data_IF_258576364543
#
_entry.id   IF_258576364543
#
_cell.length_a   1.000
_cell.length_b   1.000
_cell.length_c   1.000
_cell.angle_alpha   90.00
_cell.angle_beta   90.00
_cell.angle_gamma   90.00
#
_symmetry.space_group_name_H-M   'P 1'
#
loop_
_entity.id
_entity.type
_entity.pdbx_description
1 polymer ?
#
# COMPACT_ATOMS: atom_id res chain seq x y z
N UNK A 1 -0.67 13.50 -27.29
CA UNK A 1 -2.38 13.22 -26.84
C UNK A 1 -2.09 11.66 -27.82
N UNK A 2 -1.57 10.77 -28.19
CA UNK A 2 -1.75 9.75 -29.04
C UNK A 2 -0.82 8.41 -28.81
N UNK A 3 -0.03 8.60 -28.03
CA UNK A 3 0.87 7.17 -27.29
C UNK A 3 -0.01 5.65 -26.89
N UNK A 4 -1.08 6.04 -26.72
CA UNK A 4 -2.17 5.26 -26.18
C UNK A 4 -2.05 4.58 -27.26
N UNK A 5 -2.13 4.41 -28.92
CA UNK A 5 -2.71 3.35 -29.79
C UNK A 5 -1.38 3.06 -30.24
N UNK A 6 -0.32 3.47 -29.97
CA UNK A 6 0.73 2.95 -30.65
C UNK A 6 1.08 1.30 -30.55
N UNK A 7 0.77 1.06 -29.24
CA UNK A 7 1.19 0.05 -28.80
C UNK A 7 1.11 -1.13 -28.73
N UNK A 8 1.13 -2.59 -29.14
CA UNK A 8 0.35 -3.77 -29.89
C UNK A 8 0.56 -4.28 -27.70
N UNK A 9 1.53 -4.06 -27.18
CA UNK A 9 1.24 -4.51 -25.50
C UNK A 9 0.77 -3.58 -24.79
N UNK A 10 -0.17 -2.91 -25.09
CA UNK A 10 -0.87 -1.82 -24.02
C UNK A 10 -0.56 -1.97 -22.66
N UNK A 11 -1.04 -3.18 -22.34
CA UNK A 11 -0.88 -3.86 -21.02
C UNK A 11 0.67 -3.60 -20.14
N UNK A 12 1.56 -4.12 -20.91
CA UNK A 12 3.07 -3.92 -20.43
C UNK A 12 3.36 -2.16 -19.80
N UNK A 13 2.29 -2.11 -21.00
CA UNK A 13 2.55 -0.15 -21.06
C UNK A 13 2.06 0.40 -19.49
N UNK A 14 0.81 0.24 -19.78
CA UNK A 14 -0.20 0.21 -18.70
C UNK A 14 0.10 -0.04 -16.92
N UNK A 15 0.52 -1.33 -16.75
CA UNK A 15 1.66 -1.91 -15.68
C UNK A 15 2.60 -0.67 -15.34
N UNK A 16 3.29 -0.66 -16.43
CA UNK A 16 4.58 0.30 -15.94
C UNK A 16 4.29 1.57 -15.97
N UNK A 17 2.68 2.17 -16.13
CA UNK A 17 2.45 3.55 -15.96
C UNK A 17 1.53 3.36 -14.38
N UNK A 18 1.30 2.28 -14.10
CA UNK A 18 0.96 1.77 -12.53
C UNK A 18 -0.99 2.35 -13.28
N UNK A 19 -1.32 2.05 -14.03
CA UNK A 19 -2.84 2.62 -14.86
C UNK A 19 -3.81 1.18 -13.88
N UNK A 20 -3.02 -0.32 -14.99
CA UNK A 20 -3.86 -1.07 -14.11
C UNK A 20 -3.83 -1.71 -12.77
N UNK A 21 -4.24 -2.28 -12.53
CA UNK A 21 -4.56 -2.76 -10.97
C UNK A 21 -3.79 -4.13 -11.17
N UNK A 22 -2.40 -4.28 -10.29
CA UNK A 22 -1.88 -5.60 -10.42
C UNK A 22 -3.16 -6.19 -9.62
N UNK A 23 -3.63 -7.78 -10.02
CA UNK A 23 -4.29 -8.74 -9.41
C UNK A 23 -4.15 -8.56 -8.43
N UNK A 24 -5.21 -8.19 -7.19
CA UNK A 24 -5.31 -8.08 -5.80
C UNK A 24 -5.06 -9.56 -5.86
N UNK A 25 -4.30 -9.90 -4.57
CA UNK A 25 -4.17 -11.08 -3.60
C UNK A 25 -5.58 -11.20 -3.09
N UNK A 26 -5.90 -12.50 -2.60
CA UNK A 26 -6.99 -12.34 -1.59
C UNK A 26 -6.07 -12.68 -0.38
N UNK A 27 -6.68 -11.45 0.56
CA UNK A 27 -5.96 -11.17 1.87
C UNK A 27 -5.96 -12.80 2.79
N UNK A 28 -4.53 -13.04 3.49
CA UNK A 28 -4.51 -14.30 4.00
C UNK A 28 -5.79 -14.23 5.01
N UNK A 29 -5.89 -15.09 5.76
CA UNK A 29 -7.38 -15.69 6.49
C UNK A 29 -7.00 -15.71 7.90
N UNK A 30 -5.70 -15.68 7.95
CA UNK A 30 -4.99 -15.07 9.61
C UNK A 30 -3.92 -14.16 9.56
N UNK A 31 -4.15 -13.20 10.28
CA UNK A 31 -2.98 -11.54 10.04
C UNK A 31 -2.31 -11.87 11.39
N UNK A 32 -2.77 -12.43 12.04
CA UNK A 32 -1.50 -12.00 13.69
C UNK A 32 -0.15 -13.00 13.03
N UNK A 33 0.97 -12.37 12.72
CA UNK A 33 1.97 -12.90 12.89
C UNK A 33 3.18 -11.50 13.78
N UNK A 34 4.39 -11.95 13.38
CA UNK A 34 5.28 -11.23 13.75
C UNK A 34 5.63 -9.88 12.81
N UNK A 35 5.65 -8.52 13.25
CA UNK A 35 5.64 -7.48 12.60
C UNK A 35 7.55 -7.32 11.85
N UNK A 36 7.62 -7.11 10.52
CA UNK A 36 9.24 -7.14 9.94
C UNK A 36 9.54 -5.91 10.28
N UNK A 37 9.05 -4.83 10.98
CA UNK A 37 9.38 -3.45 11.08
C UNK A 37 9.91 -3.60 12.33
N UNK A 38 9.13 -3.72 13.58
CA UNK A 38 9.15 -3.51 14.83
C UNK A 38 9.16 -4.81 15.73
N UNK A 39 8.82 -5.92 15.16
CA UNK A 39 9.21 -6.83 15.71
C UNK A 39 7.94 -7.49 16.57
N UNK A 40 6.81 -6.49 17.01
CA UNK A 40 6.01 -6.90 17.74
C UNK A 40 4.74 -7.95 17.00
N UNK A 41 4.17 -8.87 17.87
CA UNK A 41 3.17 -9.62 17.77
C UNK A 41 1.84 -8.93 17.47
N UNK A 42 1.36 -8.48 16.12
CA UNK A 42 0.03 -8.44 15.99
C UNK A 42 -0.33 -8.41 14.54
N UNK A 43 -1.74 -8.25 15.02
CA UNK A 43 -2.62 -8.31 12.88
C UNK A 43 -1.72 -7.47 12.07
N UNK A 44 -1.07 -7.90 11.26
CA UNK A 44 -0.57 -7.42 9.95
C UNK A 44 -1.24 -7.25 9.12
N UNK A 45 -1.08 -6.14 7.88
CA UNK A 45 -1.67 -5.42 6.95
C UNK A 45 -0.79 -5.49 5.91
N UNK A 46 -0.86 -5.76 4.78
CA UNK A 46 -0.33 -6.05 3.55
C UNK A 46 -0.91 -5.80 2.03
N UNK A 47 -0.07 -5.31 1.12
CA UNK A 47 -0.25 -5.08 0.01
C UNK A 47 -0.14 -5.88 -1.26
N UNK A 48 -0.08 -6.02 -2.03
CA UNK A 48 -0.21 -6.70 -3.48
C UNK A 48 1.37 -7.34 -3.78
N UNK A 49 2.60 -6.12 -2.94
CA UNK A 49 3.50 -6.77 -3.16
C UNK A 49 4.16 -7.72 -1.80
N UNK A 50 3.15 -8.03 -1.22
CA UNK A 50 3.70 -9.25 -0.06
C UNK A 50 4.39 -8.89 1.00
N UNK A 51 4.50 -7.55 1.40
CA UNK A 51 4.63 -6.84 2.66
C UNK A 51 4.35 -6.87 3.56
N UNK A 52 4.23 -7.44 4.66
CA UNK A 52 3.39 -7.79 6.26
C UNK A 52 4.01 -6.46 6.67
N UNK A 53 3.09 -5.12 7.27
CA UNK A 53 3.28 -4.91 8.93
C UNK A 53 2.25 -4.63 9.44
N UNK A 54 2.33 -4.27 11.23
CA UNK A 54 1.21 -4.01 11.93
C UNK A 54 0.93 -2.58 11.55
N UNK A 55 -0.40 -2.78 11.89
CA UNK A 55 -1.17 -1.01 11.45
C UNK A 55 -0.55 0.01 12.16
N UNK A 56 0.33 0.07 13.37
CA UNK A 56 0.93 1.13 13.98
C UNK A 56 2.00 1.56 12.82
N UNK A 57 2.81 0.74 12.45
CA UNK A 57 4.20 0.71 11.53
C UNK A 57 3.67 1.69 10.14
N UNK A 58 2.77 1.34 9.79
CA UNK A 58 1.50 1.97 8.44
C UNK A 58 1.48 3.10 8.74
N UNK A 59 0.76 3.34 9.93
CA UNK A 59 -0.04 4.53 10.51
C UNK A 59 1.12 6.12 10.47
N UNK A 60 2.41 5.13 10.95
CA UNK A 60 2.89 6.23 11.24
C UNK A 60 3.96 6.46 10.21
N UNK A 61 4.16 5.64 8.88
CA UNK A 61 4.64 5.84 7.89
C UNK A 61 3.97 6.72 7.04
N UNK A 62 2.59 6.34 6.98
CA UNK A 62 1.57 7.27 6.25
C UNK A 62 1.57 8.75 6.66
N UNK A 63 1.64 8.62 7.97
CA UNK A 63 1.44 10.42 8.84
C UNK A 63 2.80 11.21 8.28
N UNK A 64 3.84 10.61 8.00
CA UNK A 64 5.53 11.26 7.87
C UNK A 64 5.10 11.64 6.29
N UNK A 65 4.35 10.55 5.16
CA UNK A 65 4.84 10.90 4.03
C UNK A 65 3.79 12.11 3.56
N UNK A 66 2.51 11.80 4.37
CA UNK A 66 1.05 12.61 4.18
C UNK A 66 1.71 13.97 4.46
N UNK A 67 2.17 13.97 6.06
CA UNK A 67 2.24 15.62 6.59
C UNK A 67 3.75 16.27 6.05
N UNK A 68 4.91 15.14 5.74
CA UNK A 68 5.98 16.08 6.02
C UNK A 68 6.48 16.09 4.44
N UNK A 69 6.03 15.09 3.32
CA UNK A 69 6.69 15.10 1.81
C UNK A 69 5.79 15.60 0.84
N UNK A 70 4.44 15.81 1.40
CA UNK A 70 3.42 16.86 0.41
C UNK A 70 3.32 15.57 -1.21
N UNK A 71 3.60 14.52 -0.91
CA UNK A 71 3.08 13.65 -2.05
C UNK A 71 2.17 13.11 -2.73
N UNK A 72 1.12 13.24 -3.46
CA UNK A 72 0.50 12.87 -4.04
C UNK A 72 0.36 10.88 -4.14
N UNK A 73 1.52 10.68 -4.22
CA UNK A 73 1.99 9.01 -4.08
C UNK A 73 2.92 8.70 -3.60
N UNK A 74 2.32 7.71 -2.86
CA UNK A 74 2.99 6.75 -1.72
C UNK A 74 3.34 5.60 -2.01
N UNK A 75 4.50 5.04 -1.84
CA UNK A 75 5.00 3.76 -1.98
C UNK A 75 4.82 2.95 -1.08
N UNK A 76 5.04 1.56 -1.30
CA UNK A 76 5.34 0.61 -0.13
C UNK A 76 6.04 1.06 1.15
N UNK A 77 5.75 0.54 2.54
CA UNK A 77 6.90 1.21 3.29
C UNK A 77 8.16 0.26 3.63
N UNK A 78 8.48 -0.96 2.57
CA UNK A 78 9.85 -1.44 2.47
C UNK A 78 10.20 -0.68 1.43
N UNK A 79 11.84 -0.48 2.03
CA UNK A 79 12.62 0.10 1.38
C UNK A 79 13.32 -0.22 -0.34
N UNK A 80 12.97 0.14 -1.57
CA UNK A 80 12.70 -0.33 -2.74
C UNK A 80 11.54 -0.68 -3.54
N UNK A 81 10.74 -0.85 -2.42
CA UNK A 81 9.14 -1.17 -2.96
C UNK A 81 8.72 -0.32 -3.65
N UNK A 82 8.46 -0.41 -5.19
CA UNK A 82 7.82 0.85 -6.23
C UNK A 82 6.31 0.53 -6.20
N UNK A 83 5.82 -0.24 -5.29
CA UNK A 83 4.21 -0.39 -5.50
C UNK A 83 3.26 0.57 -4.55
N UNK A 84 2.63 1.41 -5.21
CA UNK A 84 1.55 2.65 -4.68
C UNK A 84 0.41 2.03 -3.60
N UNK A 85 0.77 2.66 -2.73
CA UNK A 85 -0.37 2.46 -1.58
C UNK A 85 -1.80 3.20 -2.51
N UNK A 86 -3.03 2.22 -2.74
CA UNK A 86 -4.45 2.36 -3.37
C UNK A 86 -5.18 3.45 -2.17
N UNK A 87 -5.63 4.32 -2.61
CA UNK A 87 -6.50 5.05 -1.68
C UNK A 87 -7.44 4.61 -0.14
N UNK A 88 -8.19 3.16 -1.22
CA UNK A 88 -9.16 2.52 -0.73
C UNK A 88 -8.48 1.75 0.58
N UNK A 89 -6.95 1.05 0.54
CA UNK A 89 -6.13 0.63 1.51
C UNK A 89 -5.54 1.70 2.01
N UNK A 90 -5.07 2.77 2.38
CA UNK A 90 -5.05 4.22 3.26
C UNK A 90 -5.97 4.49 3.96
N UNK A 91 -7.28 4.31 3.07
CA UNK A 91 -8.36 4.61 4.31
C UNK A 91 -8.66 3.37 5.72
N UNK A 92 -8.31 2.24 5.22
CA UNK A 92 -8.56 1.25 6.27
C UNK A 92 -7.56 1.26 7.65
N UNK A 93 -6.81 1.86 7.52
CA UNK A 93 -5.20 2.05 8.30
C UNK A 93 -5.68 3.05 9.03
N UNK A 94 -6.40 4.20 8.52
CA UNK A 94 -7.09 5.38 9.39
C UNK A 94 -8.30 4.97 10.16
N UNK A 95 -8.77 4.26 9.65
CA UNK A 95 -10.37 3.91 10.48
C UNK A 95 -10.23 3.46 11.84
N UNK A 96 -9.47 2.68 12.21
CA UNK A 96 -9.32 2.07 13.37
C UNK A 96 -9.19 3.11 14.48
N UNK A 97 -8.74 3.99 14.03
CA UNK A 97 -8.76 5.15 15.53
C UNK A 97 -9.97 6.32 15.70
N UNK A 98 -10.62 6.27 14.51
CA UNK A 98 -11.96 7.38 14.53
C UNK A 98 -13.14 6.46 15.55
N UNK A 99 -12.95 5.18 15.46
CA UNK A 99 -13.42 4.47 16.33
C UNK A 99 -13.73 4.22 17.75
N UNK A 100 -12.19 4.85 18.68
CA UNK A 100 -11.68 4.59 19.51
C UNK A 100 -11.66 5.66 20.35
N UNK A 101 -11.66 7.01 19.50
CA UNK A 101 -12.09 8.65 19.95
C UNK A 101 -13.19 8.98 20.05
N UNK A 102 -14.50 7.94 20.10
CA UNK A 102 -15.65 8.57 20.23
C UNK A 102 -16.63 7.77 21.27
#
# INVERSE_FOLDING_TARGET
>A
MLRYYENPDTDAFLRKAQVLPRKAAPPPASSVGECDICCNTAPLGGLDCHHWACSCCWQMYLNTKIMNDATSEIQCIFNGCQLLIQDEKASISFNSYFRLAS
#
